data_IF_979674654918
#
_entry.id   IF_979674654918
#
_cell.length_a   1.000
_cell.length_b   1.000
_cell.length_c   1.000
_cell.angle_alpha   90.00
_cell.angle_beta   90.00
_cell.angle_gamma   90.00
#
_symmetry.space_group_name_H-M   'P 1'
#
loop_
_entity.id
_entity.type
_entity.pdbx_description
1 polymer ?
#
# COMPACT_ATOMS: atom_id res chain seq x y z
N UNK A 1 2.68 -9.83 -16.83
CA UNK A 1 1.48 -10.18 -15.75
C UNK A 1 -0.04 -9.18 -15.43
N UNK A 2 0.67 -8.23 -14.94
CA UNK A 2 -0.52 -6.73 -15.46
C UNK A 2 -0.60 -6.05 -16.76
N UNK A 3 0.09 -5.74 -16.94
CA UNK A 3 1.34 -4.86 -17.98
C UNK A 3 0.30 -5.53 -19.31
N UNK A 4 0.70 -6.88 -19.71
CA UNK A 4 0.62 -7.51 -20.63
C UNK A 4 -1.19 -8.03 -20.73
N UNK A 5 -1.60 -8.25 -19.68
CA UNK A 5 -3.25 -8.29 -19.72
C UNK A 5 -3.76 -6.76 -20.23
N UNK A 6 -2.63 -5.73 -19.40
CA UNK A 6 -3.24 -4.69 -20.56
C UNK A 6 -3.09 -3.98 -21.80
N UNK A 7 -2.41 -5.32 -22.54
CA UNK A 7 -2.54 -5.20 -24.36
C UNK A 7 -3.10 -6.26 -24.75
N UNK A 8 -3.59 -7.02 -24.31
CA UNK A 8 -4.83 -8.31 -24.60
C UNK A 8 -6.13 -7.38 -24.83
N UNK A 9 -6.55 -8.44 -26.40
CA UNK A 9 -7.68 -7.64 -26.80
C UNK A 9 -9.12 -7.92 -26.34
N UNK A 10 -9.50 -6.67 -25.70
CA UNK A 10 -10.74 -6.73 -24.56
C UNK A 10 -12.38 -5.99 -25.10
N UNK A 11 -13.24 -6.23 -24.17
CA UNK A 11 -14.50 -5.99 -25.12
C UNK A 11 -14.65 -4.90 -24.76
N UNK A 12 -15.24 -3.74 -24.59
CA UNK A 12 -15.80 -2.55 -23.95
C UNK A 12 -16.04 -3.01 -22.92
N UNK A 13 -16.85 -3.26 -22.83
CA UNK A 13 -17.33 -3.90 -21.54
C UNK A 13 -16.22 -4.26 -20.21
N UNK A 14 -15.45 -5.26 -20.71
CA UNK A 14 -14.10 -5.86 -19.70
C UNK A 14 -13.70 -4.76 -19.51
N UNK A 15 -13.53 -3.64 -20.38
CA UNK A 15 -12.16 -2.54 -20.11
C UNK A 15 -12.44 -1.63 -19.23
N UNK A 16 -14.29 -1.32 -19.01
CA UNK A 16 -14.52 -0.73 -18.23
C UNK A 16 -14.69 -0.52 -16.61
N UNK A 17 -14.81 -2.24 -16.84
CA UNK A 17 -14.86 -3.18 -15.52
C UNK A 17 -13.13 -2.94 -14.95
N UNK A 18 -12.32 -3.33 -15.59
CA UNK A 18 -10.80 -3.35 -14.99
C UNK A 18 -10.44 -1.67 -14.72
N UNK A 19 -11.29 -0.39 -15.59
CA UNK A 19 -10.46 0.71 -15.18
C UNK A 19 -11.40 1.29 -14.13
N UNK A 20 -12.71 0.56 -13.72
CA UNK A 20 -13.35 1.44 -12.65
C UNK A 20 -12.72 0.60 -10.95
N UNK A 21 -12.14 -0.66 -11.42
CA UNK A 21 -11.10 -1.18 -9.93
C UNK A 21 -10.27 -0.87 -9.95
N UNK A 22 -9.18 -0.46 -11.02
CA UNK A 22 -8.17 0.48 -11.18
C UNK A 22 -7.92 1.67 -10.53
N UNK A 23 -9.57 2.96 -10.78
CA UNK A 23 -9.83 3.81 -9.93
C UNK A 23 -9.88 3.82 -8.59
N UNK A 24 -10.85 2.53 -8.24
CA UNK A 24 -11.10 2.36 -6.77
C UNK A 24 -9.84 2.19 -6.07
N UNK A 25 -8.80 1.15 -7.14
CA UNK A 25 -7.56 0.32 -6.47
C UNK A 25 -6.81 2.30 -6.02
N UNK A 26 -6.52 3.19 -7.17
CA UNK A 26 -5.80 4.27 -7.15
C UNK A 26 -6.20 5.27 -6.19
N UNK A 27 -7.80 5.30 -5.43
CA UNK A 27 -8.33 6.27 -4.70
C UNK A 27 -7.68 5.62 -3.46
N UNK A 28 -7.72 4.77 -3.39
CA UNK A 28 -7.42 3.94 -1.77
C UNK A 28 -6.18 4.33 -1.40
N UNK A 29 -4.79 3.54 -2.28
CA UNK A 29 -3.56 4.17 -2.44
C UNK A 29 -3.11 5.75 -2.14
N UNK A 30 -3.90 5.95 -2.94
CA UNK A 30 -3.79 7.38 -2.58
C UNK A 30 -4.00 8.38 -1.09
N UNK A 31 -5.43 7.61 -0.84
CA UNK A 31 -5.98 7.80 0.44
C UNK A 31 -4.83 7.24 2.00
N UNK A 32 -4.25 6.35 1.58
CA UNK A 32 -3.25 5.49 2.67
C UNK A 32 -1.82 6.46 2.41
N UNK A 33 -1.38 7.32 1.24
CA UNK A 33 -0.38 7.68 1.09
C UNK A 33 -0.57 9.42 1.84
N UNK A 34 -1.27 9.92 2.23
CA UNK A 34 -2.44 10.70 2.22
C UNK A 34 -2.20 10.82 4.07
N UNK A 35 -2.67 9.31 4.69
CA UNK A 35 -2.84 9.61 6.13
C UNK A 35 -1.45 8.94 6.73
N UNK A 36 -1.05 8.62 5.66
CA UNK A 36 1.20 8.39 5.68
C UNK A 36 2.00 9.61 6.48
N UNK A 37 1.21 10.63 5.43
CA UNK A 37 2.23 11.58 5.31
C UNK A 37 1.64 12.55 6.49
N UNK A 38 0.62 12.14 6.62
CA UNK A 38 -0.17 13.16 8.39
C UNK A 38 0.08 12.59 9.61
N UNK A 39 0.26 11.05 9.57
CA UNK A 39 1.01 10.29 10.79
C UNK A 39 2.11 10.64 11.25
N UNK A 40 3.05 10.76 10.60
CA UNK A 40 4.59 11.04 9.76
C UNK A 40 4.83 12.93 10.65
N UNK A 41 3.95 13.43 10.02
CA UNK A 41 4.15 14.86 10.96
C UNK A 41 3.69 15.03 12.07
N UNK A 42 2.81 14.31 12.21
CA UNK A 42 2.37 13.97 13.65
C UNK A 42 3.17 13.53 14.55
N UNK A 43 3.73 12.67 14.06
CA UNK A 43 4.72 11.68 15.46
C UNK A 43 6.00 12.05 15.15
N UNK A 44 7.04 12.77 14.20
CA UNK A 44 8.25 13.43 14.21
C UNK A 44 8.12 14.79 13.99
N UNK A 45 7.45 15.69 12.91
CA UNK A 45 7.31 17.07 13.01
C UNK A 45 7.11 17.75 14.45
N UNK A 46 5.88 17.07 14.67
CA UNK A 46 5.49 18.26 15.89
C UNK A 46 6.25 17.88 17.10
N UNK A 47 6.44 16.85 17.33
CA UNK A 47 7.28 16.78 18.59
C UNK A 47 8.64 17.27 18.50
N UNK A 48 9.45 17.61 17.75
CA UNK A 48 10.47 18.64 16.97
C UNK A 48 10.07 19.86 17.53
N UNK A 49 8.92 20.09 17.05
CA UNK A 49 8.71 22.03 17.43
C UNK A 49 8.30 22.08 19.02
N UNK A 50 7.85 20.80 19.81
CA UNK A 50 7.42 21.03 21.20
C UNK A 50 6.18 21.43 21.12
N UNK A 51 5.05 20.93 19.85
CA UNK A 51 3.66 21.55 19.77
C UNK A 51 3.11 20.26 20.43
N UNK A 52 3.29 19.09 20.14
CA UNK A 52 2.52 17.69 21.11
C UNK A 52 3.45 17.03 22.09
N UNK A 53 3.23 17.58 23.43
CA UNK A 53 3.62 16.88 24.49
C UNK A 53 2.82 15.18 23.97
N UNK A 54 2.95 14.11 22.87
CA UNK A 54 2.13 13.02 23.41
C UNK A 54 2.68 12.51 23.94
N UNK A 55 3.98 11.93 24.57
CA UNK A 55 4.83 11.28 25.75
C UNK A 55 4.71 12.26 27.13
N UNK A 56 3.32 11.80 27.93
CA UNK A 56 3.38 12.01 29.46
C UNK A 56 4.97 11.44 29.52
N UNK A 57 5.75 12.18 30.16
CA UNK A 57 7.06 11.85 30.87
C UNK A 57 6.71 10.93 32.01
N UNK A 58 6.88 9.67 32.06
CA UNK A 58 6.00 8.85 32.34
C UNK A 58 6.96 8.32 33.78
N UNK A 59 8.60 8.71 34.02
CA UNK A 59 9.31 8.58 34.26
C UNK A 59 10.27 9.74 34.34
N UNK A 60 10.30 10.20 35.77
CA UNK A 60 11.41 11.19 35.89
C UNK A 60 12.95 11.10 35.86
N UNK A 61 13.47 9.75 35.14
CA UNK A 61 14.78 9.61 34.90
C UNK A 61 14.61 9.71 33.24
N UNK A 62 13.09 9.84 31.89
CA UNK A 62 13.31 9.78 31.19
C UNK A 62 14.37 11.55 30.78
N UNK A 63 15.59 11.48 29.92
CA UNK A 63 16.21 12.61 29.41
C UNK A 63 15.15 13.34 28.61
N UNK A 64 15.27 14.97 29.18
CA UNK A 64 14.84 15.81 28.79
C UNK A 64 14.30 15.89 26.77
N UNK A 65 14.85 15.32 26.43
CA UNK A 65 14.83 15.29 24.98
C UNK A 65 14.42 13.96 25.19
N UNK A 66 13.13 13.68 24.40
CA UNK A 66 13.13 12.13 23.80
C UNK A 66 12.86 12.27 22.37
N UNK A 67 13.65 10.78 21.69
CA UNK A 67 13.50 10.80 20.21
C UNK A 67 12.41 10.07 19.83
N UNK A 68 12.33 10.30 18.69
CA UNK A 68 10.80 9.73 17.88
C UNK A 68 10.74 8.43 18.35
N UNK A 69 11.59 7.22 18.46
CA UNK A 69 11.59 6.08 18.61
C UNK A 69 12.76 6.07 20.07
N UNK A 70 12.29 5.59 21.06
CA UNK A 70 13.14 5.15 21.77
C UNK A 70 13.65 3.41 21.90
N UNK A 71 15.12 3.69 21.55
CA UNK A 71 16.03 2.75 21.20
C UNK A 71 17.33 2.55 22.11
N UNK A 72 17.82 1.67 22.02
CA UNK A 72 19.62 1.92 22.80
C UNK A 72 20.54 2.31 21.98
N UNK A 73 21.18 2.97 22.11
CA UNK A 73 22.14 3.56 21.50
C UNK A 73 23.83 3.36 22.32
N UNK A 74 24.90 2.81 21.25
CA UNK A 74 26.15 2.48 21.88
C UNK A 74 26.80 3.94 22.28
N UNK A 75 26.26 5.10 22.38
CA UNK A 75 26.76 6.56 22.14
C UNK A 75 25.97 7.42 23.27
N UNK A 76 26.26 8.48 24.39
CA UNK A 76 25.16 9.23 24.46
C UNK A 76 24.76 10.49 23.21
N UNK A 77 23.75 10.22 23.42
CA UNK A 77 22.47 11.40 22.08
C UNK A 77 22.05 12.35 23.26
N UNK A 78 22.03 12.47 24.38
CA UNK A 78 21.96 13.85 24.86
C UNK A 78 22.67 15.22 24.39
N UNK A 79 24.08 15.05 24.22
CA UNK A 79 24.42 16.17 23.65
C UNK A 79 24.63 16.65 22.48
N UNK A 80 24.13 18.00 22.01
CA UNK A 80 24.50 18.25 20.46
C UNK A 80 25.81 18.25 20.30
N UNK A 81 25.76 17.93 18.79
CA UNK A 81 24.92 17.81 17.71
C UNK A 81 24.67 16.74 17.54
N UNK A 82 24.75 15.21 18.54
CA UNK A 82 24.71 14.23 18.39
C UNK A 82 22.93 13.89 18.57
N UNK A 83 22.11 14.42 19.78
CA UNK A 83 20.64 14.21 19.53
C UNK A 83 20.21 14.92 18.23
N UNK A 84 20.47 15.82 17.35
CA UNK A 84 19.89 16.53 16.03
C UNK A 84 20.23 15.39 15.39
N UNK A 85 21.54 14.72 15.11
CA UNK A 85 21.65 13.58 14.24
C UNK A 85 20.95 12.77 14.27
N UNK A 86 21.44 11.97 15.46
CA UNK A 86 20.00 11.19 15.92
C UNK A 86 19.00 11.02 14.93
N UNK A 87 18.17 12.28 15.78
CA UNK A 87 16.59 12.54 15.52
C UNK A 87 16.38 12.49 13.75
N UNK A 88 17.16 13.25 12.81
CA UNK A 88 17.25 13.06 11.44
C UNK A 88 17.25 11.98 10.88
N UNK A 89 18.33 11.00 11.44
CA UNK A 89 18.56 9.51 11.39
C UNK A 89 17.34 8.71 10.98
N UNK A 90 16.61 9.20 12.42
CA UNK A 90 15.38 8.33 12.87
C UNK A 90 14.70 8.37 11.96
N UNK A 91 14.20 10.18 11.32
CA UNK A 91 12.99 10.56 11.05
C UNK A 91 13.24 9.83 9.84
N UNK A 92 14.54 9.75 8.70
CA UNK A 92 14.79 9.42 7.58
C UNK A 92 14.12 7.87 7.41
N UNK A 93 14.78 7.49 8.95
CA UNK A 93 14.45 5.71 8.69
C UNK A 93 12.94 5.67 9.10
N UNK A 94 12.01 5.83 9.66
CA UNK A 94 10.99 5.39 9.71
C UNK A 94 10.20 6.05 8.66
N UNK A 95 10.37 7.17 8.34
CA UNK A 95 9.48 7.82 6.66
C UNK A 95 9.83 6.74 5.62
N UNK A 96 11.44 5.74 5.75
CA UNK A 96 11.60 4.59 4.54
C UNK A 96 10.92 3.63 5.01
N UNK A 97 10.80 3.07 6.38
CA UNK A 97 10.08 2.13 6.26
C UNK A 97 8.70 2.34 6.33
N UNK A 98 8.01 3.49 6.70
CA UNK A 98 6.32 4.03 6.43
C UNK A 98 5.77 3.44 4.86
N UNK A 99 6.87 4.03 3.99
CA UNK A 99 6.72 4.33 2.46
C UNK A 99 6.92 3.09 1.87
N UNK A 100 8.15 2.03 2.54
CA UNK A 100 8.47 0.74 2.19
C UNK A 100 7.13 -0.29 2.38
N UNK A 101 6.60 -0.29 3.72
CA UNK A 101 5.44 -0.70 4.00
C UNK A 101 4.25 -0.66 3.66
N UNK A 102 3.90 0.62 3.32
CA UNK A 102 2.52 1.13 2.34
C UNK A 102 2.83 0.85 1.11
N UNK A 103 3.99 0.93 0.33
CA UNK A 103 3.92 0.24 -0.94
C UNK A 103 3.86 -0.95 -1.51
N UNK A 104 4.43 -2.07 -0.42
CA UNK A 104 3.62 -3.31 -0.12
C UNK A 104 2.44 -3.70 -0.05
N UNK A 105 1.47 -2.84 0.44
CA UNK A 105 0.14 -3.05 1.32
C UNK A 105 -0.70 -2.59 -0.08
N UNK A 106 0.02 -1.03 -0.88
CA UNK A 106 -0.53 -0.89 -1.69
C UNK A 106 -0.85 -1.80 -3.19
N UNK A 107 0.75 -2.34 -3.42
CA UNK A 107 0.64 -3.42 -4.34
C UNK A 107 -0.20 -4.37 -4.38
N UNK A 108 -0.36 -5.39 -3.42
CA UNK A 108 -1.12 -6.13 -2.41
C UNK A 108 -2.70 -5.85 -3.28
N UNK A 109 -3.10 -4.78 -2.36
CA UNK A 109 -4.66 -3.81 -2.95
C UNK A 109 -4.72 -3.64 -4.21
N UNK A 110 -4.09 -3.43 -5.13
CA UNK A 110 -4.27 -3.61 -6.39
C UNK A 110 -4.04 -4.78 -6.99
N UNK A 111 -3.07 -5.82 -7.25
CA UNK A 111 -3.11 -7.35 -7.39
C UNK A 111 -4.64 -7.72 -6.75
N UNK A 112 -5.35 -7.67 -5.64
CA UNK A 112 -6.26 -8.25 -5.22
C UNK A 112 -7.71 -7.00 -6.15
N UNK A 113 -7.64 -6.25 -6.83
CA UNK A 113 -8.71 -5.57 -7.08
C UNK A 113 -8.39 -6.25 -8.34
N UNK A 114 -7.34 -5.78 -9.25
CA UNK A 114 -7.39 -6.93 -10.44
C UNK A 114 -7.82 -7.57 -10.90
N UNK A 115 -7.22 -8.84 -9.97
CA UNK A 115 -7.89 -10.29 -9.71
C UNK A 115 -9.17 -10.24 -9.64
N UNK A 116 -9.65 -9.35 -8.73
CA UNK A 116 -11.71 -9.49 -9.16
C UNK A 116 -12.19 -9.05 -10.19
N UNK A 117 -11.53 -8.00 -11.04
CA UNK A 117 -12.03 -7.54 -11.96
C UNK A 117 -11.83 -8.12 -13.28
N UNK A 118 -11.05 -9.31 -13.18
CA UNK A 118 -10.43 -10.56 -13.93
C UNK A 118 -11.75 -11.60 -13.52
N UNK A 119 -11.71 -11.37 -12.69
CA UNK A 119 -13.02 -12.52 -12.47
C UNK A 119 -14.23 -12.36 -12.83
N UNK A 120 -14.75 -11.09 -12.41
CA UNK A 120 -15.97 -10.33 -13.02
C UNK A 120 -15.98 -10.63 -14.31
N UNK A 121 -15.13 -10.56 -15.03
CA UNK A 121 -14.84 -10.67 -16.66
C UNK A 121 -15.36 -11.63 -17.08
N UNK A 122 -14.67 -12.79 -16.55
CA UNK A 122 -14.63 -13.82 -16.24
C UNK A 122 -16.14 -14.69 -15.88
N UNK A 123 -16.65 -13.96 -15.29
CA UNK A 123 -18.18 -14.43 -14.65
C UNK A 123 -18.98 -14.30 -16.03
N UNK A 124 -18.90 -12.87 -16.56
CA UNK A 124 -19.12 -12.39 -17.68
C UNK A 124 -19.49 -13.21 -19.01
N UNK A 125 -18.17 -13.51 -19.49
CA UNK A 125 -18.02 -14.36 -20.49
C UNK A 125 -18.63 -16.07 -19.77
N UNK A 126 -18.41 -17.10 -19.01
CA UNK A 126 -19.74 -17.98 -18.56
C UNK A 126 -20.49 -17.88 -18.73
N UNK A 127 -21.52 -16.69 -18.88
CA UNK A 127 -22.90 -16.19 -18.66
C UNK A 127 -23.45 -16.41 -19.64
N UNK A 128 -22.66 -15.30 -20.94
CA UNK A 128 -22.68 -15.36 -22.30
C UNK A 128 -22.59 -17.17 -22.76
N UNK A 129 -21.73 -17.86 -22.49
CA UNK A 129 -21.46 -19.21 -22.29
C UNK A 129 -22.22 -19.98 -22.52
N UNK A 130 -22.95 -20.14 -21.75
CA UNK A 130 -24.33 -21.04 -20.60
C UNK A 130 -25.16 -20.58 -21.90
N UNK A 131 -25.46 -19.66 -22.82
CA UNK A 131 -26.50 -19.16 -23.28
C UNK A 131 -26.35 -19.97 -24.79
N UNK A 132 -25.01 -20.27 -25.11
CA UNK A 132 -24.43 -20.84 -26.34
C UNK A 132 -24.91 -22.60 -26.12
N UNK A 133 -25.08 -23.38 -27.38
CA UNK A 133 -24.90 -24.69 -27.56
C UNK A 133 -23.18 -25.53 -27.58
N UNK A 134 -22.58 -24.97 -27.77
CA UNK A 134 -21.12 -24.97 -27.39
C UNK A 134 -20.31 -24.82 -26.40
N UNK A 135 -21.08 -24.79 -25.24
CA UNK A 135 -20.61 -24.84 -23.64
C UNK A 135 -19.56 -25.42 -23.19
N UNK A 136 -18.89 -26.62 -23.60
CA UNK A 136 -17.73 -27.77 -23.11
C UNK A 136 -16.49 -27.00 -23.76
N UNK A 137 -16.52 -26.78 -24.80
CA UNK A 137 -15.48 -26.29 -25.78
C UNK A 137 -15.09 -25.19 -25.59
N UNK A 138 -15.75 -23.90 -25.11
CA UNK A 138 -15.26 -22.90 -24.58
C UNK A 138 -14.90 -22.37 -22.68
N UNK A 139 -15.66 -23.65 -22.41
CA UNK A 139 -15.44 -23.83 -21.03
C UNK A 139 -13.96 -24.10 -20.89
N UNK A 140 -13.36 -24.86 -21.50
CA UNK A 140 -11.71 -25.71 -21.97
C UNK A 140 -11.07 -24.73 -22.28
N UNK A 141 -11.48 -24.08 -23.30
CA UNK A 141 -10.27 -22.92 -23.17
C UNK A 141 -10.36 -21.84 -22.37
N UNK A 142 -11.08 -21.42 -21.83
CA UNK A 142 -10.68 -20.14 -20.84
C UNK A 142 -10.82 -20.90 -19.22
N UNK A 143 -10.48 -22.36 -19.26
CA UNK A 143 -9.85 -22.21 -17.62
C UNK A 143 -8.91 -22.79 -18.19
N UNK A 144 -8.15 -23.21 -19.28
CA UNK A 144 -6.48 -23.14 -20.02
C UNK A 144 -6.18 -21.49 -19.75
N UNK A 145 -6.52 -20.54 -20.28
CA UNK A 145 -6.21 -19.45 -20.13
C UNK A 145 -6.09 -18.62 -19.15
N UNK A 146 -7.05 -19.18 -17.55
CA UNK A 146 -6.92 -18.83 -16.64
C UNK A 146 -5.41 -19.38 -15.36
N UNK A 147 -5.83 -20.84 -15.95
CA UNK A 147 -4.12 -21.82 -15.53
C UNK A 147 -2.79 -20.74 -15.99
N UNK A 148 -2.99 -20.27 -16.91
CA UNK A 148 -1.77 -19.57 -17.55
C UNK A 148 -1.27 -18.01 -17.23
N UNK A 149 -2.43 -17.57 -15.85
CA UNK A 149 -2.41 -16.34 -15.46
C UNK A 149 -1.99 -16.80 -13.75
N UNK A 150 -2.27 -17.73 -13.44
CA UNK A 150 -1.74 -18.27 -12.42
C UNK A 150 0.08 -18.34 -12.63
#
# INVERSE_FOLDING_TARGET
>A
MMAEDWTELKTVKERDVMIGRAQIARAIVISGYVMMVLAFVVVVVLPYFGLLLTRHLTNLTDPGKPLPLQTYYFYDTDPSPQFELTYVIQAITIFLAAVTYTSVDAFLGLAILHFCGQLENFRGRIAILTSCQNFIRILSNNVVKHLRLI
#
